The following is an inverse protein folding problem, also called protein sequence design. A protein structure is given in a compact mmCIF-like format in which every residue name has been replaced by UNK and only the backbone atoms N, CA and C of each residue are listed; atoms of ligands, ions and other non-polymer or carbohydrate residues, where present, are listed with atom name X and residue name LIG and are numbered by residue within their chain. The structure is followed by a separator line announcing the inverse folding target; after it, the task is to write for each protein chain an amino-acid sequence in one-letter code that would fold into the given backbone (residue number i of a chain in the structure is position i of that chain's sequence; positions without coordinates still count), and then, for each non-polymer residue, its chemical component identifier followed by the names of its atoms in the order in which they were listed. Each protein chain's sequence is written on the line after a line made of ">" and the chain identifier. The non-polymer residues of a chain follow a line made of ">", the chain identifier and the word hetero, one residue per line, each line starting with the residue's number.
data_IF_992219785257
#
_entry.id   IF_992219785257
#
_cell.length_a   1.000
_cell.length_b   1.000
_cell.length_c   1.000
_cell.angle_alpha   90.00
_cell.angle_beta   90.00
_cell.angle_gamma   90.00
#
_symmetry.space_group_name_H-M   'P 1'
#
loop_
_entity.id
_entity.type
_entity.pdbx_description
1 polymer ?
#
# COMPACT_ATOMS: atom_id res chain seq x y z
N UNK A 1 -33.31 -21.70 -40.40
CA UNK A 1 -32.00 -21.42 -40.43
C UNK A 1 -31.47 -20.87 -39.03
N UNK A 2 -30.72 -21.49 -38.55
CA UNK A 2 -30.04 -21.16 -37.00
C UNK A 2 -29.29 -19.86 -36.82
N UNK A 3 -28.87 -19.19 -36.04
CA UNK A 3 -27.77 -18.07 -36.05
C UNK A 3 -28.27 -17.27 -34.59
N UNK A 4 -28.41 -17.67 -33.57
CA UNK A 4 -28.08 -16.57 -32.11
C UNK A 4 -26.87 -16.73 -32.06
N UNK A 5 -25.76 -15.55 -32.35
CA UNK A 5 -24.79 -15.54 -31.99
C UNK A 5 -24.53 -14.88 -30.29
N UNK A 6 -24.47 -15.56 -29.42
CA UNK A 6 -23.80 -15.43 -28.09
C UNK A 6 -22.56 -14.94 -27.71
N UNK A 7 -22.59 -13.46 -27.72
CA UNK A 7 -20.89 -13.26 -27.37
C UNK A 7 -21.15 -13.39 -25.98
N UNK A 8 -19.55 -14.08 -25.95
CA UNK A 8 -19.18 -14.79 -24.26
C UNK A 8 -18.93 -13.00 -24.02
N UNK A 9 -19.07 -12.63 -22.45
CA UNK A 9 -18.68 -11.54 -21.71
C UNK A 9 -17.87 -12.61 -20.99
N UNK A 10 -16.72 -12.45 -21.49
CA UNK A 10 -15.44 -13.61 -20.87
C UNK A 10 -14.75 -12.42 -20.36
N UNK A 11 -15.36 -11.66 -18.75
CA UNK A 11 -14.50 -11.21 -17.78
C UNK A 11 -13.55 -12.28 -17.57
N UNK A 12 -11.98 -11.86 -18.19
CA UNK A 12 -10.88 -12.18 -18.22
C UNK A 12 -10.85 -11.95 -16.64
N UNK A 13 -10.47 -13.76 -15.63
CA UNK A 13 -9.74 -13.57 -14.62
C UNK A 13 -8.63 -13.39 -14.42
N UNK A 14 -8.33 -12.00 -14.48
CA UNK A 14 -6.44 -12.08 -14.43
C UNK A 14 -5.84 -13.20 -13.71
N UNK A 15 -4.67 -13.57 -14.01
CA UNK A 15 -4.39 -14.88 -13.60
C UNK A 15 -3.46 -14.59 -11.87
N UNK A 16 -2.92 -15.85 -11.76
CA UNK A 16 -2.37 -15.69 -10.23
C UNK A 16 -0.70 -14.65 -10.27
N UNK A 17 0.01 -14.49 -11.86
CA UNK A 17 1.07 -13.97 -12.57
C UNK A 17 0.56 -12.51 -12.41
N UNK A 18 -0.62 -11.89 -13.27
CA UNK A 18 -1.51 -10.66 -13.68
C UNK A 18 -1.23 -9.92 -11.91
N UNK A 19 -1.70 -10.47 -11.33
CA UNK A 19 -2.12 -9.89 -9.64
C UNK A 19 -0.68 -9.84 -9.13
N UNK A 20 0.27 -10.68 -8.96
CA UNK A 20 1.80 -10.66 -8.86
C UNK A 20 2.39 -8.94 -9.05
N UNK A 21 2.03 -8.91 -10.87
CA UNK A 21 2.61 -7.92 -11.37
C UNK A 21 2.05 -6.80 -10.89
N UNK A 22 0.81 -6.50 -10.85
CA UNK A 22 -0.02 -5.79 -10.09
C UNK A 22 0.61 -4.51 -8.84
N UNK A 23 0.41 -6.10 -8.14
CA UNK A 23 1.06 -5.76 -6.75
C UNK A 23 2.38 -5.07 -6.68
N UNK A 24 3.26 -5.85 -7.56
CA UNK A 24 4.68 -5.05 -7.70
C UNK A 24 4.66 -3.77 -7.98
N UNK A 25 3.98 -3.64 -9.49
CA UNK A 25 4.11 -2.37 -9.94
C UNK A 25 3.33 -1.04 -8.89
N UNK A 26 2.45 -2.16 -8.17
CA UNK A 26 1.79 -0.60 -6.74
C UNK A 26 2.98 -0.56 -5.28
N UNK A 27 3.99 -1.33 -5.24
CA UNK A 27 4.37 -1.26 -4.36
C UNK A 27 6.03 -0.28 -4.87
N UNK A 28 6.30 -0.76 -6.41
CA UNK A 28 7.14 0.54 -6.97
C UNK A 28 6.50 1.61 -7.07
N UNK A 29 5.86 2.23 -7.09
CA UNK A 29 5.04 3.49 -7.14
C UNK A 29 4.80 3.83 -5.80
N UNK A 30 4.90 3.20 -4.29
CA UNK A 30 5.13 3.67 -3.05
C UNK A 30 6.42 3.84 -2.80
N UNK A 31 7.09 2.91 -3.25
CA UNK A 31 8.77 3.68 -2.89
C UNK A 31 9.23 4.46 -3.91
N UNK A 32 8.77 5.06 -5.21
CA UNK A 32 8.91 5.98 -5.65
C UNK A 32 8.24 7.15 -5.16
N UNK A 33 7.01 7.21 -4.44
CA UNK A 33 6.35 8.37 -3.56
C UNK A 33 7.62 8.42 -2.14
N UNK A 34 7.70 7.62 -1.83
CA UNK A 34 8.71 7.51 -0.32
C UNK A 34 10.19 8.45 -0.85
N UNK A 35 10.59 8.03 -2.22
CA UNK A 35 11.86 8.62 -2.55
C UNK A 35 11.54 9.85 -2.90
N UNK A 36 10.61 10.03 -3.62
CA UNK A 36 10.05 11.82 -3.70
C UNK A 36 9.92 12.43 -2.48
N UNK A 37 9.21 11.89 -1.39
CA UNK A 37 8.71 12.41 0.03
C UNK A 37 10.55 13.08 0.51
N UNK A 38 11.54 11.54 0.46
CA UNK A 38 12.77 12.24 1.04
C UNK A 38 13.18 13.20 0.13
N UNK A 39 13.42 13.65 -0.61
CA UNK A 39 14.09 14.60 -1.58
C UNK A 39 13.30 15.98 -1.14
N UNK A 40 12.01 16.01 -0.80
CA UNK A 40 11.72 17.12 -0.67
C UNK A 40 11.49 17.55 1.04
N UNK A 41 11.69 16.64 2.08
CA UNK A 41 11.69 16.78 3.60
C UNK A 41 12.50 17.75 4.16
N UNK A 42 13.24 18.59 3.29
CA UNK A 42 13.70 20.19 3.73
C UNK A 42 13.32 20.63 2.92
N UNK A 43 13.42 20.86 1.63
CA UNK A 43 12.60 21.63 0.92
C UNK A 43 11.57 22.23 0.65
N UNK A 44 10.45 20.96 1.23
CA UNK A 44 8.65 21.04 0.92
C UNK A 44 7.90 20.39 2.14
N UNK A 45 8.66 20.38 3.46
CA UNK A 45 7.86 19.28 4.72
C UNK A 45 6.53 19.10 4.38
N UNK A 46 6.10 19.97 3.84
CA UNK A 46 4.63 19.33 3.86
C UNK A 46 3.67 18.75 3.08
N UNK A 47 4.42 18.45 1.38
CA UNK A 47 4.34 17.94 0.64
C UNK A 47 4.80 16.43 0.64
N UNK A 48 6.57 16.74 1.03
CA UNK A 48 7.16 15.16 2.14
C UNK A 48 6.18 14.40 2.84
N UNK A 49 5.47 15.29 3.21
CA UNK A 49 4.67 15.01 4.53
C UNK A 49 3.60 13.79 3.82
N UNK A 50 3.11 14.31 2.94
CA UNK A 50 1.10 13.77 2.40
C UNK A 50 2.29 13.12 0.94
N UNK A 51 3.13 13.25 0.46
CA UNK A 51 3.95 12.15 -0.29
C UNK A 51 4.36 10.70 0.19
N UNK A 52 5.05 10.97 1.73
CA UNK A 52 5.22 9.85 2.54
C UNK A 52 3.48 8.87 2.75
N UNK A 53 2.71 9.86 3.28
CA UNK A 53 1.12 9.57 3.56
C UNK A 53 0.61 8.33 2.75
N UNK A 54 0.77 9.06 1.46
CA UNK A 54 0.27 8.16 0.07
C UNK A 54 1.50 6.85 -0.49
N UNK A 55 2.35 7.38 -0.04
CA UNK A 55 3.20 5.64 -0.42
C UNK A 55 2.68 4.57 1.15
N UNK A 56 2.49 4.83 2.27
CA UNK A 56 1.90 4.32 3.53
C UNK A 56 0.58 3.66 2.87
N UNK A 57 -0.41 4.63 2.25
CA UNK A 57 -1.30 4.16 2.06
C UNK A 57 -1.62 3.62 0.58
N UNK A 58 -0.24 3.03 0.01
CA UNK A 58 -0.37 2.47 -1.31
C UNK A 58 0.21 0.94 -0.49
N UNK A 59 0.97 1.01 0.14
CA UNK A 59 1.62 -0.21 0.78
C UNK A 59 0.67 -1.16 1.38
N UNK A 60 -0.20 0.09 2.63
CA UNK A 60 -1.38 -0.91 3.50
C UNK A 60 -2.35 -1.54 2.00
N UNK A 61 -2.61 -0.80 1.12
CA UNK A 61 -3.71 -0.90 0.06
C UNK A 61 -3.47 -2.04 -0.76
N UNK A 62 -2.26 -2.94 -0.97
CA UNK A 62 -1.34 -3.70 -1.28
C UNK A 62 -2.26 -5.31 -0.37
N UNK A 63 -1.69 -5.00 0.66
CA UNK A 63 -1.76 -5.91 1.86
C UNK A 63 -3.27 -6.25 2.00
N UNK A 64 -4.25 -5.61 1.80
CA UNK A 64 -5.74 -5.19 2.21
C UNK A 64 -6.34 -5.73 0.82
N UNK A 65 -5.75 -5.60 -0.48
CA UNK A 65 -6.34 -6.02 -1.74
C UNK A 65 -6.01 -7.61 -1.52
N UNK A 66 -4.92 -8.24 -1.15
CA UNK A 66 -4.26 -9.57 -1.17
C UNK A 66 -4.91 -10.20 -0.03
N UNK A 67 -5.25 -9.38 1.16
CA UNK A 67 -6.10 -10.15 2.11
C UNK A 67 -7.58 -10.71 1.86
N UNK A 68 -8.26 -9.57 0.94
CA UNK A 68 -9.50 -10.07 0.71
C UNK A 68 -9.75 -10.37 -0.91
N UNK A 69 -8.96 -11.20 -0.98
CA UNK A 69 -8.92 -12.18 -2.54
C UNK A 69 -9.52 -13.62 -1.71
N UNK A 70 -8.96 -13.75 -0.87
CA UNK A 70 -8.98 -14.73 0.12
C UNK A 70 -10.35 -14.95 1.29
N UNK A 71 -10.78 -13.60 1.69
CA UNK A 71 -11.83 -13.82 2.10
C UNK A 71 -13.25 -13.63 1.55
N UNK A 72 -14.39 -14.51 2.16
CA UNK A 72 -15.37 -14.58 1.88
C UNK A 72 -16.37 -13.08 1.81
N UNK A 73 -15.97 -12.76 3.23
CA UNK A 73 -16.20 -10.91 3.30
C UNK A 73 -15.70 -10.10 3.44
N UNK A 74 -15.58 -9.09 2.44
CA UNK A 74 -14.73 -7.99 2.69
C UNK A 74 -14.53 -7.11 3.53
N UNK A 75 -12.62 -6.88 3.51
CA UNK A 75 -12.55 -5.93 4.40
C UNK A 75 -12.67 -4.69 4.35
N UNK A 76 -13.52 -3.69 5.48
CA UNK A 76 -14.05 -2.30 5.27
C UNK A 76 -13.09 -1.27 4.42
N UNK A 77 -13.28 -0.17 3.79
CA UNK A 77 -12.58 0.53 2.91
C UNK A 77 -11.78 1.44 3.45
N UNK A 78 -11.99 1.63 4.64
CA UNK A 78 -10.77 2.53 5.65
C UNK A 78 -9.90 1.35 5.37
N UNK A 79 -8.68 1.70 5.01
CA UNK A 79 -7.47 0.99 5.15
C UNK A 79 -6.96 0.26 6.67
N UNK A 80 -6.86 1.56 6.96
CA UNK A 80 -6.69 1.26 8.44
C UNK A 80 -7.69 0.34 9.37
N UNK A 81 -8.49 0.70 8.88
CA UNK A 81 -9.54 -0.09 10.16
C UNK A 81 -9.77 -1.89 9.27
N UNK A 82 -8.84 -1.91 8.01
CA UNK A 82 -9.08 -2.73 7.45
C UNK A 82 -7.51 -3.84 7.62
N UNK A 83 -6.56 -3.20 8.27
CA UNK A 83 -5.26 -3.41 8.85
C UNK A 83 -5.30 -4.11 10.17
N UNK A 84 -6.46 -3.55 10.90
CA UNK A 84 -7.00 -3.98 12.62
C UNK A 84 -7.66 -5.36 12.37
N UNK A 85 -8.16 -5.53 11.53
CA UNK A 85 -8.93 -7.32 11.22
C UNK A 85 -8.07 -7.83 10.16
N UNK A 86 -6.47 -7.64 9.70
CA UNK A 86 -6.05 -8.92 8.87
C UNK A 86 -5.40 -9.62 9.96
N UNK A 87 -4.26 -8.72 11.21
CA UNK A 87 -3.98 -9.59 12.61
C UNK A 87 -3.45 -8.54 12.75
N UNK A 88 -2.84 -9.06 14.22
CA UNK A 88 -1.87 -8.59 15.24
C UNK A 88 -0.58 -7.37 14.47
N UNK A 89 0.07 -8.08 13.84
CA UNK A 89 1.21 -7.39 13.49
C UNK A 89 0.91 -6.18 12.66
N UNK A 90 -0.76 -6.32 11.45
CA UNK A 90 -1.20 -5.32 10.63
C UNK A 90 -1.98 -4.44 11.51
N UNK A 91 -2.56 -4.63 13.13
CA UNK A 91 -2.84 -3.76 13.42
C UNK A 91 -2.01 -2.88 14.54
N UNK A 92 -1.03 -3.20 14.87
CA UNK A 92 -0.22 -2.93 15.62
C UNK A 92 0.29 -1.66 14.80
N UNK A 93 0.45 -1.55 13.19
CA UNK A 93 0.97 -1.30 12.49
C UNK A 93 -0.08 0.07 11.89
N UNK A 94 -1.28 -0.42 11.93
CA UNK A 94 -2.30 0.77 12.05
C UNK A 94 -2.77 1.49 13.11
N UNK A 95 -2.16 1.36 14.57
CA UNK A 95 -2.00 2.12 15.56
C UNK A 95 -0.72 2.90 15.77
N UNK A 96 0.38 2.46 15.13
CA UNK A 96 1.22 3.22 14.99
C UNK A 96 0.89 4.82 14.03
N UNK A 97 0.10 4.43 13.10
CA UNK A 97 0.16 5.69 12.26
C UNK A 97 -0.97 6.46 12.77
N UNK A 98 -1.46 6.20 13.61
CA UNK A 98 -3.11 6.64 14.44
C UNK A 98 -2.09 8.44 14.69
N UNK A 99 -1.05 8.68 15.50
CA UNK A 99 -0.31 10.14 15.67
C UNK A 99 -0.03 11.16 13.86
N UNK A 100 -0.01 10.27 13.22
CA UNK A 100 0.08 10.42 11.29
C UNK A 100 -0.83 10.96 10.64
N UNK A 101 -1.62 10.35 10.87
CA UNK A 101 -3.65 10.69 10.89
C UNK A 101 -3.59 11.77 11.05
N UNK A 102 -3.63 11.80 12.23
CA UNK A 102 -4.13 12.93 12.76
C UNK A 102 -3.54 13.96 12.63
N UNK A 103 -1.96 13.99 12.75
CA UNK A 103 -0.76 15.27 11.95
C UNK A 103 -1.60 15.59 10.55
N UNK A 104 -1.74 14.67 10.09
CA UNK A 104 -2.48 15.04 8.11
C UNK A 104 -3.35 15.38 8.41
N UNK A 105 -4.47 15.63 9.59
CA UNK A 105 -5.80 15.99 9.99
C UNK A 105 -5.81 17.57 9.92
N UNK A 106 -5.00 17.75 10.88
CA UNK A 106 -4.40 19.05 11.57
C UNK A 106 -3.95 20.12 10.15
N UNK A 107 -2.78 19.29 9.23
CA UNK A 107 -2.39 20.26 8.11
C UNK A 107 -3.47 20.04 7.02
N UNK A 108 -4.43 19.44 6.99
CA UNK A 108 -5.49 19.54 6.01
C UNK A 108 -6.74 20.43 6.34
N UNK A 109 -6.77 20.88 7.89
CA UNK A 109 -7.68 22.18 8.39
C UNK A 109 -6.79 23.52 8.43
N UNK A 110 -5.12 23.40 8.18
CA UNK A 110 -4.34 25.39 8.48
C UNK A 110 -3.79 24.63 7.09
N UNK A 111 -4.12 25.55 6.06
CA UNK A 111 -3.10 25.45 4.31
C UNK A 111 -1.66 26.24 5.37
N UNK A 112 -1.35 26.76 6.33
CA UNK A 112 -0.26 27.69 6.54
C UNK A 112 0.70 26.76 7.87
N UNK A 113 0.29 25.68 8.10
CA UNK A 113 0.70 24.71 9.43
C UNK A 113 1.97 23.84 8.72
N UNK A 114 2.74 24.02 9.33
CA UNK A 114 4.05 22.97 8.90
C UNK A 114 4.02 21.32 10.08
N UNK A 115 4.25 20.49 9.12
CA UNK A 115 4.27 18.95 10.13
C UNK A 115 5.38 19.10 11.07
N UNK A 116 5.07 18.43 12.03
CA UNK A 116 5.94 18.06 13.24
C UNK A 116 7.22 17.46 13.22
N UNK A 117 8.48 17.70 12.86
CA UNK A 117 9.50 17.19 12.11
C UNK A 117 9.78 15.55 12.82
N UNK A 118 9.60 15.73 14.08
CA UNK A 118 9.95 14.30 14.45
C UNK A 118 8.39 13.57 13.92
N UNK A 119 7.68 14.03 13.44
CA UNK A 119 6.97 12.86 13.01
C UNK A 119 6.81 12.72 11.66
N UNK A 120 7.14 13.77 10.83
CA UNK A 120 7.64 13.37 9.18
C UNK A 120 9.01 12.05 9.54
N UNK A 121 9.94 12.78 10.18
CA UNK A 121 11.15 11.82 10.00
C UNK A 121 10.58 10.18 10.54
N UNK A 122 10.00 10.04 11.40
CA UNK A 122 9.27 8.96 12.07
C UNK A 122 8.26 8.13 10.91
N UNK A 123 7.65 8.79 9.50
CA UNK A 123 6.54 8.71 9.01
C UNK A 123 7.50 7.98 8.05
N UNK A 124 8.47 9.03 7.36
CA UNK A 124 9.81 8.31 6.68
C UNK A 124 9.95 7.11 6.90
N UNK A 125 10.63 7.10 8.09
CA UNK A 125 11.45 5.54 8.43
C UNK A 125 10.40 4.68 8.70
N UNK A 126 9.58 4.86 9.21
CA UNK A 126 8.11 3.61 9.56
C UNK A 126 8.00 2.71 8.25
N UNK A 127 7.38 3.98 7.39
CA UNK A 127 7.15 3.70 5.77
C UNK A 127 8.09 2.72 5.03
N UNK A 128 9.17 3.08 5.06
CA UNK A 128 10.30 2.65 4.77
C UNK A 128 10.45 0.95 4.90
N UNK A 129 10.12 0.82 6.08
CA UNK A 129 10.19 -0.72 7.03
C UNK A 129 8.85 -1.51 6.26
N UNK A 130 8.16 -0.94 6.57
CA UNK A 130 6.69 -1.06 6.17
C UNK A 130 6.94 -1.56 4.50
N UNK A 131 7.16 -0.68 3.63
CA UNK A 131 7.45 -1.06 2.08
C UNK A 131 8.23 -2.41 1.92
N UNK A 132 9.48 -2.32 2.25
CA UNK A 132 10.35 -3.77 2.49
C UNK A 132 10.05 -5.27 3.16
N UNK A 133 8.62 -4.60 4.39
CA UNK A 133 8.13 -5.79 4.52
C UNK A 133 7.01 -6.41 3.85
N UNK A 134 6.56 -5.44 3.04
CA UNK A 134 5.48 -6.12 1.97
C UNK A 134 6.08 -6.37 0.72
N UNK A 135 7.69 -6.12 0.55
CA UNK A 135 8.19 -6.38 -0.81
C UNK A 135 8.60 -8.20 -0.38
N UNK A 136 8.89 -8.03 1.16
CA UNK A 136 9.16 -9.56 1.55
C UNK A 136 7.81 -10.54 0.78
N UNK A 137 6.64 -10.29 1.95
CA UNK A 137 5.31 -10.63 1.90
C UNK A 137 5.25 -11.03 0.51
N UNK A 138 5.58 -10.21 -1.06
CA UNK A 138 5.44 -10.63 -2.29
C UNK A 138 6.02 -11.57 -2.72
N UNK A 139 7.29 -11.79 -2.36
CA UNK A 139 8.48 -12.56 -2.70
C UNK A 139 7.84 -13.97 -2.58
N UNK A 140 7.47 -13.79 -0.90
CA UNK A 140 7.22 -15.41 -0.44
C UNK A 140 5.60 -16.14 -1.15
N UNK A 141 5.42 -15.27 -1.54
CA UNK A 141 4.06 -15.80 -2.39
C UNK A 141 4.90 -16.23 -4.00
N UNK A 142 5.61 -15.64 -4.33
CA UNK A 142 6.17 -16.42 -5.53
C UNK A 142 5.93 -17.90 -5.87
N UNK A 143 5.65 -18.83 -7.09
CA UNK A 143 6.07 -20.11 -6.39
C UNK A 143 6.87 -20.55 -6.83
N UNK A 144 7.85 -21.18 -6.34
CA UNK A 144 8.87 -21.72 -6.22
C UNK A 144 9.17 -22.34 -7.53
N UNK A 145 8.67 -22.50 -8.51
CA UNK A 145 9.93 -22.72 -9.72
C UNK A 145 10.27 -21.36 -10.18
N UNK A 146 9.90 -20.60 -9.96
CA UNK A 146 10.88 -19.28 -10.42
C UNK A 146 11.99 -18.84 -9.25
N UNK A 147 12.42 -18.96 -8.38
CA UNK A 147 13.48 -19.31 -7.60
C UNK A 147 14.31 -19.94 -7.75
N UNK A 148 14.20 -21.36 -8.30
CA UNK A 148 15.20 -21.95 -9.44
C UNK A 148 15.83 -21.89 -10.39
N UNK A 149 15.17 -20.40 -10.72
CA UNK A 149 16.13 -19.86 -12.08
C UNK A 149 17.22 -18.82 -11.75
N UNK A 150 17.65 -18.47 -10.49
CA UNK A 150 17.96 -17.39 -10.19
C UNK A 150 19.59 -18.13 -9.27
N UNK A 151 19.57 -19.24 -9.72
CA UNK A 151 20.33 -19.92 -8.75
C UNK A 151 21.61 -20.63 -9.42
#
# INVERSE_FOLDING_TARGET
>A
MTGSTTTPRGGARRGPLHRFDEDQADLERARQLLSAAREREVTDPRGAFELVHRAALRGAGILVARANRERRRKLPLNVWAALERMGPAERDRALSLVPLVAERMRLDRDPRAMPEPELLSRHLQDTAVHLEVVGEILLEDLPGSLTALAG
#
